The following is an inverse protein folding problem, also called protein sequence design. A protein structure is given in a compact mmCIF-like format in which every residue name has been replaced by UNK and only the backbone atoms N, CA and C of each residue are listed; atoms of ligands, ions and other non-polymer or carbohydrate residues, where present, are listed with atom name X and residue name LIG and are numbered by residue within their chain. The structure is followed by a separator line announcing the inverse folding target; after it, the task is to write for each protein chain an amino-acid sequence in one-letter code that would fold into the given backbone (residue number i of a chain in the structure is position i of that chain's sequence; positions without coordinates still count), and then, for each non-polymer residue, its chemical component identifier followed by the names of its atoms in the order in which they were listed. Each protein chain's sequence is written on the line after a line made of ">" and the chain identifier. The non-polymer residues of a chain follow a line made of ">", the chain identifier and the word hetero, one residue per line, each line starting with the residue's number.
data_IF_703552060669
#
_entry.id   IF_703552060669
#
_cell.length_a   1.000
_cell.length_b   1.000
_cell.length_c   1.000
_cell.angle_alpha   90.00
_cell.angle_beta   90.00
_cell.angle_gamma   90.00
#
_symmetry.space_group_name_H-M   'P 1'
#
loop_
_entity.id
_entity.type
_entity.pdbx_description
1 polymer ?
#
# COMPACT_ATOMS: atom_id res chain seq x y z
N UNK A 1 12.70 -28.42 52.79
CA UNK A 1 13.18 -27.97 53.91
C UNK A 1 14.10 -26.90 53.55
N UNK A 2 13.81 -25.97 53.17
CA UNK A 2 14.62 -24.70 53.06
C UNK A 2 13.51 -23.41 53.06
N UNK A 3 14.01 -22.30 53.69
CA UNK A 3 13.39 -21.13 54.26
C UNK A 3 12.85 -20.37 52.95
N UNK A 4 11.97 -19.55 52.75
CA UNK A 4 11.19 -18.26 52.34
C UNK A 4 12.18 -17.16 53.30
N UNK A 5 12.86 -16.29 51.64
CA UNK A 5 13.12 -15.10 52.50
C UNK A 5 12.13 -13.58 51.86
N UNK A 6 11.33 -13.21 52.56
CA UNK A 6 10.73 -12.43 52.65
C UNK A 6 11.79 -11.32 52.37
N UNK A 7 11.57 -10.00 51.51
CA UNK A 7 11.98 -8.75 51.64
C UNK A 7 11.35 -7.87 50.75
N UNK A 8 10.78 -7.32 52.20
CA UNK A 8 9.72 -5.85 51.94
C UNK A 8 10.07 -4.86 51.38
N UNK A 9 8.97 -4.41 50.38
CA UNK A 9 8.84 -3.09 50.17
C UNK A 9 9.33 -2.00 50.36
N UNK A 10 9.18 -0.92 49.39
CA UNK A 10 9.25 0.67 49.63
C UNK A 10 7.99 1.11 48.53
N UNK A 11 6.89 1.59 49.17
CA UNK A 11 6.15 2.36 48.38
C UNK A 11 6.56 3.35 47.71
N UNK A 12 6.39 4.07 46.55
CA UNK A 12 6.77 5.62 46.32
C UNK A 12 5.13 6.02 45.47
N UNK A 13 4.81 6.87 46.71
CA UNK A 13 3.68 7.31 46.64
C UNK A 13 3.60 8.76 45.54
N UNK A 14 2.58 8.50 44.66
CA UNK A 14 2.18 10.21 44.75
C UNK A 14 2.22 10.57 43.37
N UNK A 15 1.62 10.90 42.71
CA UNK A 15 1.23 12.02 41.60
C UNK A 15 -0.46 11.51 40.74
N UNK A 16 -0.82 12.58 42.22
CA UNK A 16 -2.04 12.71 41.82
C UNK A 16 -2.66 14.17 41.11
N UNK A 17 -3.07 14.46 39.72
CA UNK A 17 -3.26 15.60 39.02
C UNK A 17 -4.19 16.00 39.68
N UNK A 18 -4.16 17.35 40.75
CA UNK A 18 -5.33 18.38 41.00
C UNK A 18 -6.37 18.64 39.95
N UNK A 19 -7.33 18.31 39.75
CA UNK A 19 -8.55 18.55 39.60
C UNK A 19 -8.94 20.27 39.94
N UNK A 20 -8.87 21.27 39.71
CA UNK A 20 -9.22 22.79 40.44
C UNK A 20 -10.37 22.83 40.44
N UNK A 21 -10.98 23.43 41.94
CA UNK A 21 -12.56 23.43 42.07
C UNK A 21 -13.19 24.24 40.89
N UNK A 22 -14.17 24.15 40.43
CA UNK A 22 -15.31 25.63 40.28
C UNK A 22 -15.06 26.52 40.95
N UNK A 23 -14.72 27.93 41.27
CA UNK A 23 -15.09 28.60 42.09
C UNK A 23 -16.00 29.40 41.50
N UNK A 24 -17.41 28.88 42.53
CA UNK A 24 -18.91 30.04 42.56
C UNK A 24 -18.27 31.25 43.17
N UNK A 25 -18.34 32.09 42.32
CA UNK A 25 -18.60 33.70 42.43
C UNK A 25 -19.80 34.29 42.66
N UNK A 26 -20.04 34.54 43.96
CA UNK A 26 -20.87 35.45 44.53
C UNK A 26 -21.36 36.58 44.08
N UNK A 27 -22.53 36.60 44.37
CA UNK A 27 -23.28 38.06 44.00
C UNK A 27 -22.72 39.42 44.48
N UNK A 28 -22.16 40.41 44.08
CA UNK A 28 -22.33 41.68 44.83
C UNK A 28 -22.60 42.81 43.92
N UNK A 29 -23.71 43.40 44.15
CA UNK A 29 -23.79 44.89 44.52
C UNK A 29 -24.18 45.51 42.90
N UNK A 30 -25.19 46.06 42.55
CA UNK A 30 -25.38 47.19 41.47
C UNK A 30 -24.63 48.60 41.81
N UNK A 31 -24.34 49.30 40.41
CA UNK A 31 -24.16 50.56 40.46
C UNK A 31 -22.63 50.62 39.71
N UNK A 32 -23.28 50.41 38.42
CA UNK A 32 -22.36 51.64 37.43
C UNK A 32 -22.69 51.70 35.95
N UNK A 33 -23.60 52.48 35.30
CA UNK A 33 -23.45 51.90 33.92
C UNK A 33 -22.01 52.93 33.09
N UNK A 34 -21.79 52.18 32.15
CA UNK A 34 -21.20 52.64 31.20
C UNK A 34 -21.23 51.77 30.23
N UNK A 35 -21.84 52.36 28.90
CA UNK A 35 -21.56 51.55 27.56
C UNK A 35 -20.07 51.33 27.06
N UNK A 36 -20.55 50.17 26.51
CA UNK A 36 -19.38 49.73 26.06
C UNK A 36 -19.95 48.27 25.23
N UNK A 37 -20.94 48.01 24.55
CA UNK A 37 -21.24 46.97 23.47
C UNK A 37 -20.28 46.32 22.86
N UNK A 38 -19.35 45.78 23.54
CA UNK A 38 -18.27 44.46 22.38
C UNK A 38 -19.27 43.84 22.13
N UNK A 39 -19.52 43.46 20.84
CA UNK A 39 -20.37 42.54 19.79
C UNK A 39 -19.12 41.52 20.42
N UNK A 40 -19.40 40.15 20.96
CA UNK A 40 -18.54 39.23 21.22
C UNK A 40 -19.63 38.59 20.06
N UNK A 41 -19.28 38.31 18.79
CA UNK A 41 -19.15 37.52 17.84
C UNK A 41 -19.17 36.41 18.13
N UNK A 42 -20.16 35.75 18.60
CA UNK A 42 -19.33 34.13 18.91
C UNK A 42 -19.99 33.34 17.20
N UNK A 43 -18.69 33.65 16.67
CA UNK A 43 -18.29 32.54 15.51
C UNK A 43 -18.87 31.24 16.28
N UNK A 44 -20.05 30.95 15.83
CA UNK A 44 -20.66 29.34 16.12
C UNK A 44 -19.85 28.53 14.61
N UNK A 45 -19.35 28.00 14.14
CA UNK A 45 -18.69 27.40 13.49
C UNK A 45 -19.65 26.61 12.94
N UNK A 46 -20.35 26.86 12.00
CA UNK A 46 -21.53 25.31 11.69
C UNK A 46 -20.77 24.68 10.76
N UNK A 47 -20.35 23.64 11.69
CA UNK A 47 -19.91 22.40 11.02
C UNK A 47 -20.98 21.78 10.40
N UNK A 48 -21.32 21.83 8.73
CA UNK A 48 -21.62 21.32 8.30
C UNK A 48 -21.57 19.91 8.02
N UNK A 49 -22.98 19.41 8.10
CA UNK A 49 -23.10 17.75 8.41
C UNK A 49 -22.50 17.29 7.43
N UNK A 50 -21.27 16.55 7.32
CA UNK A 50 -20.63 15.94 6.59
C UNK A 50 -21.65 14.97 5.68
N UNK A 51 -21.97 14.64 4.40
CA UNK A 51 -22.95 14.34 3.42
C UNK A 51 -22.47 12.65 3.81
N UNK A 52 -22.78 11.99 4.74
CA UNK A 52 -22.79 10.43 4.99
C UNK A 52 -23.00 9.47 4.08
N UNK A 53 -23.58 9.96 2.79
CA UNK A 53 -23.48 8.98 1.61
C UNK A 53 -22.27 8.80 1.16
N UNK A 54 -21.62 10.18 1.04
CA UNK A 54 -20.13 10.21 0.13
C UNK A 54 -19.13 9.45 0.39
N UNK A 55 -18.81 8.56 1.72
CA UNK A 55 -18.00 7.73 2.25
C UNK A 55 -18.07 6.58 1.44
N UNK A 56 -19.27 5.83 1.32
CA UNK A 56 -19.89 4.75 0.67
C UNK A 56 -18.85 4.46 -0.69
N UNK A 57 -18.70 5.48 -1.18
CA UNK A 57 -18.47 5.26 -2.79
C UNK A 57 -16.87 4.52 -3.06
N UNK A 58 -15.91 5.11 -2.13
CA UNK A 58 -14.63 5.20 -2.02
C UNK A 58 -14.23 3.57 -1.51
N UNK A 59 -15.30 3.42 -0.21
CA UNK A 59 -14.86 1.96 0.32
C UNK A 59 -15.48 1.35 -0.37
N UNK A 60 -16.56 1.47 -1.30
CA UNK A 60 -17.00 0.63 -2.45
C UNK A 60 -16.29 -0.21 -3.46
N UNK A 61 -15.34 0.83 -3.97
CA UNK A 61 -14.57 0.17 -4.94
C UNK A 61 -13.02 -0.60 -4.03
N UNK A 62 -13.12 -0.37 -2.95
CA UNK A 62 -11.64 -0.90 -1.94
C UNK A 62 -12.24 -2.64 -1.82
N UNK A 63 -13.92 -2.72 -1.71
CA UNK A 63 -14.50 -3.94 -1.44
C UNK A 63 -14.26 -4.54 -2.42
N UNK A 64 -15.07 -3.83 -3.97
CA UNK A 64 -14.20 -4.90 -4.98
C UNK A 64 -13.40 -5.01 -5.13
N UNK A 65 -12.04 -4.73 -5.19
CA UNK A 65 -10.68 -5.09 -5.07
C UNK A 65 -10.06 -6.13 -4.40
N UNK A 66 -11.11 -6.35 -2.58
CA UNK A 66 -11.06 -7.13 -2.03
C UNK A 66 -11.41 -8.38 -2.92
N UNK A 67 -12.90 -8.04 -2.81
CA UNK A 67 -13.87 -9.18 -3.61
C UNK A 67 -12.81 -9.99 -4.50
N UNK A 68 -12.14 -9.45 -5.75
CA UNK A 68 -11.83 -9.42 -6.65
C UNK A 68 -10.42 -10.27 -6.44
N UNK A 69 -9.58 -9.91 -5.24
CA UNK A 69 -8.30 -10.02 -4.92
C UNK A 69 -8.68 -12.05 -4.08
N UNK A 70 -9.82 -12.17 -3.12
CA UNK A 70 -10.85 -13.47 -2.72
C UNK A 70 -10.74 -14.13 -3.84
N UNK A 71 -11.70 -13.57 -4.65
CA UNK A 71 -12.37 -14.43 -6.12
C UNK A 71 -11.05 -15.01 -6.77
N UNK A 72 -10.01 -14.26 -6.81
CA UNK A 72 -8.79 -14.67 -7.41
C UNK A 72 -8.20 -16.21 -6.69
N UNK A 73 -7.95 -16.15 -5.10
CA UNK A 73 -8.03 -17.30 -4.24
C UNK A 73 -9.03 -18.69 -4.79
N UNK A 74 -10.19 -18.27 -4.79
CA UNK A 74 -11.23 -19.11 -5.39
C UNK A 74 -11.13 -19.79 -6.21
N UNK A 75 -10.88 -19.00 -7.48
CA UNK A 75 -10.71 -19.63 -8.79
C UNK A 75 -9.02 -20.52 -9.22
N UNK A 76 -7.86 -20.15 -8.20
CA UNK A 76 -7.00 -20.88 -8.17
C UNK A 76 -6.84 -22.23 -7.08
N UNK A 77 -8.00 -22.31 -6.73
CA UNK A 77 -8.63 -23.55 -5.53
C UNK A 77 -9.51 -24.11 -6.78
N UNK A 78 -10.07 -23.91 -7.83
CA UNK A 78 -10.70 -24.43 -8.95
C UNK A 78 -9.81 -24.75 -10.27
N UNK A 79 -8.45 -24.81 -10.27
CA UNK A 79 -7.94 -24.60 -10.92
C UNK A 79 -7.82 -23.75 -12.41
N UNK A 80 -8.59 -23.32 -12.05
CA UNK A 80 -9.15 -21.83 -12.98
C UNK A 80 -7.84 -20.63 -12.80
N UNK A 81 -6.73 -20.83 -13.01
CA UNK A 81 -5.37 -19.85 -12.69
C UNK A 81 -5.49 -18.33 -13.51
N UNK A 82 -5.73 -19.18 -15.02
CA UNK A 82 -6.04 -18.16 -15.86
C UNK A 82 -6.91 -16.77 -15.32
N UNK A 83 -8.16 -17.27 -14.72
CA UNK A 83 -9.20 -16.62 -14.42
C UNK A 83 -8.57 -15.66 -13.05
N UNK A 84 -7.74 -16.55 -12.10
CA UNK A 84 -7.24 -16.19 -10.81
C UNK A 84 -6.23 -14.85 -11.06
N UNK A 85 -5.08 -14.76 -12.03
CA UNK A 85 -4.82 -13.85 -12.85
C UNK A 85 -4.97 -12.86 -13.07
N UNK A 86 -6.26 -13.14 -13.92
CA UNK A 86 -7.30 -11.53 -14.16
C UNK A 86 -7.84 -10.78 -13.38
N UNK A 87 -8.37 -11.88 -12.15
CA UNK A 87 -9.17 -11.06 -11.14
C UNK A 87 -7.95 -10.67 -10.32
N UNK A 88 -6.43 -10.58 -9.97
CA UNK A 88 -5.54 -10.16 -9.79
C UNK A 88 -5.58 -8.69 -9.99
N UNK A 89 -5.28 -8.62 -11.61
CA UNK A 89 -5.06 -7.26 -12.24
C UNK A 89 -6.66 -6.65 -12.21
N UNK A 90 -7.34 -6.74 -12.48
CA UNK A 90 -9.16 -6.48 -12.14
C UNK A 90 -9.15 -5.59 -10.47
N UNK A 91 -8.47 -6.32 -9.70
CA UNK A 91 -7.78 -6.24 -8.17
C UNK A 91 -7.55 -4.37 -8.40
N UNK A 92 -6.18 -4.81 -9.01
CA UNK A 92 -5.36 -3.48 -9.06
C UNK A 92 -5.79 -2.80 -9.77
N UNK A 93 -6.97 -2.64 -10.80
CA UNK A 93 -7.34 -1.45 -11.14
C UNK A 93 -8.63 -0.92 -10.55
N UNK A 94 -9.09 -1.72 -9.77
CA UNK A 94 -10.25 -1.24 -8.49
C UNK A 94 -10.21 -0.40 -8.02
N UNK A 95 -8.63 -0.76 -6.76
CA UNK A 95 -7.74 -0.19 -5.89
C UNK A 95 -6.94 0.97 -6.73
N UNK A 96 -6.46 1.40 -7.61
CA UNK A 96 -6.35 2.30 -8.21
C UNK A 96 -7.52 3.42 -8.39
N UNK A 97 -8.64 3.16 -8.39
CA UNK A 97 -9.55 4.01 -8.65
C UNK A 97 -10.30 4.59 -7.89
N UNK A 98 -10.25 4.10 -6.35
CA UNK A 98 -10.53 4.05 -4.67
C UNK A 98 -10.18 5.20 -4.31
N UNK A 99 -8.53 5.10 -4.54
CA UNK A 99 -7.41 6.44 -3.69
C UNK A 99 -7.85 7.78 -4.99
N UNK A 100 -8.45 7.48 -6.33
CA UNK A 100 -8.57 8.58 -6.92
C UNK A 100 -10.02 9.55 -6.98
N UNK A 101 -10.95 8.14 -6.43
CA UNK A 101 -12.53 8.98 -6.39
C UNK A 101 -12.47 9.25 -4.62
N UNK A 102 -11.39 8.75 -3.94
CA UNK A 102 -11.52 9.50 -2.58
C UNK A 102 -11.16 11.31 -2.75
N UNK A 103 -10.11 11.24 -3.31
CA UNK A 103 -9.36 12.47 -3.42
C UNK A 103 -10.52 13.51 -4.48
N UNK A 104 -10.56 13.21 -5.34
CA UNK A 104 -11.90 13.63 -6.65
C UNK A 104 -12.96 14.34 -5.34
N UNK A 105 -13.45 13.35 -4.27
CA UNK A 105 -14.88 13.71 -3.29
C UNK A 105 -14.63 14.21 -1.95
N UNK A 106 -13.03 14.63 -1.56
CA UNK A 106 -12.81 14.53 -0.96
C UNK A 106 -13.36 14.20 0.46
N UNK A 107 -13.58 12.71 0.46
CA UNK A 107 -13.91 11.65 1.57
C UNK A 107 -12.72 11.01 1.90
N UNK A 108 -11.69 11.53 2.09
CA UNK A 108 -10.28 10.55 2.91
C UNK A 108 -10.50 10.24 4.27
N UNK A 109 -10.90 9.44 5.02
CA UNK A 109 -10.95 8.75 6.26
C UNK A 109 -9.79 7.91 6.84
N UNK A 110 -9.69 7.72 7.94
CA UNK A 110 -8.40 7.43 8.78
C UNK A 110 -8.87 5.81 8.94
N UNK A 111 -10.84 5.57 8.68
CA UNK A 111 -11.12 4.26 8.21
C UNK A 111 -10.47 3.51 7.00
N UNK A 112 -11.03 4.60 6.21
CA UNK A 112 -10.74 4.17 4.75
C UNK A 112 -9.33 3.74 4.52
N UNK A 113 -8.46 4.94 4.85
CA UNK A 113 -6.89 4.39 4.97
C UNK A 113 -6.45 2.91 5.24
N UNK A 114 -7.04 2.63 6.64
CA UNK A 114 -6.87 1.60 7.02
C UNK A 114 -7.45 -0.07 6.16
N UNK A 115 -8.72 0.08 6.24
CA UNK A 115 -9.25 -0.95 5.16
C UNK A 115 -8.70 -0.63 3.94
N UNK A 116 -8.36 0.28 3.22
CA UNK A 116 -7.06 0.08 2.09
C UNK A 116 -5.95 -0.99 1.96
N UNK A 117 -5.51 -0.60 3.36
CA UNK A 117 -4.30 -1.36 3.74
C UNK A 117 -4.54 -3.02 3.91
N UNK A 118 -5.93 -3.22 4.38
CA UNK A 118 -6.30 -4.63 4.55
C UNK A 118 -6.60 -4.98 3.69
N UNK A 119 -7.37 -4.70 2.50
CA UNK A 119 -7.76 -5.02 1.12
C UNK A 119 -6.81 -5.27 0.38
N UNK A 120 -5.28 -4.21 0.08
CA UNK A 120 -4.33 -4.58 -0.44
C UNK A 120 -3.09 -6.12 0.10
N UNK A 121 -3.52 -6.24 1.45
CA UNK A 121 -2.55 -7.23 1.74
C UNK A 121 -2.79 -8.04 1.26
N UNK A 122 -4.42 -8.43 1.26
CA UNK A 122 -5.38 -9.66 0.65
C UNK A 122 -5.20 -10.00 -0.57
N UNK A 123 -5.20 -8.82 -1.47
CA UNK A 123 -5.68 -8.67 -2.87
C UNK A 123 -4.22 -8.57 -3.57
N UNK A 124 -2.93 -8.31 -2.96
CA UNK A 124 -1.67 -8.04 -3.35
C UNK A 124 -0.56 -8.78 -2.59
N UNK A 125 -0.84 -9.29 -1.57
CA UNK A 125 0.05 -10.03 -0.49
C UNK A 125 -0.65 -11.70 -0.65
N UNK A 126 -1.63 -11.77 -0.33
CA UNK A 126 -1.79 -13.48 0.02
C UNK A 126 -2.00 -14.09 -1.55
N UNK A 127 -3.22 -13.42 -2.12
CA UNK A 127 -4.01 -14.26 -2.76
C UNK A 127 -2.65 -14.25 -4.26
N UNK A 128 -1.70 -13.26 -4.49
CA UNK A 128 -0.75 -14.13 -5.79
C UNK A 128 0.03 -14.99 -5.35
N UNK A 129 0.10 -15.04 -3.54
CA UNK A 129 1.16 -16.24 -2.75
C UNK A 129 0.49 -17.46 -3.08
N UNK A 130 -0.64 -17.30 -2.88
CA UNK A 130 -1.61 -18.43 -2.77
C UNK A 130 -1.98 -18.70 -4.01
N UNK A 131 -2.03 -18.31 -5.40
CA UNK A 131 -2.20 -18.21 -6.86
C UNK A 131 -1.33 -18.83 -7.19
N UNK A 132 0.56 -18.80 -6.86
CA UNK A 132 1.58 -19.02 -7.51
C UNK A 132 1.46 -20.54 -6.74
N UNK A 133 1.30 -20.62 -5.24
CA UNK A 133 1.48 -22.07 -4.68
C UNK A 133 0.73 -22.98 -5.18
N UNK A 134 -0.78 -22.62 -4.95
CA UNK A 134 -1.57 -23.68 -5.72
C UNK A 134 -1.28 -24.47 -7.42
N UNK A 135 -0.75 -23.47 -8.11
CA UNK A 135 -0.66 -23.34 -9.78
C UNK A 135 0.59 -24.30 -9.74
N UNK A 136 1.82 -24.19 -9.42
CA UNK A 136 3.00 -25.08 -9.34
C UNK A 136 4.07 -25.07 -8.13
N UNK A 137 4.26 -23.55 -7.06
CA UNK A 137 4.98 -23.97 -6.03
C UNK A 137 4.98 -25.33 -5.06
N UNK A 138 3.63 -25.77 -4.95
CA UNK A 138 3.02 -27.23 -3.94
C UNK A 138 4.38 -28.51 -4.87
N UNK A 139 4.85 -28.76 -5.62
CA UNK A 139 5.38 -29.71 -5.92
C UNK A 139 6.95 -29.47 -5.91
N UNK A 140 7.17 -27.85 -5.07
CA UNK A 140 8.30 -27.81 -4.57
C UNK A 140 8.77 -28.21 -3.03
N UNK A 141 7.88 -28.67 -2.83
CA UNK A 141 7.07 -29.22 -0.92
C UNK A 141 7.51 -28.08 -0.52
N UNK A 142 8.96 -28.30 0.70
CA UNK A 142 8.98 -27.08 1.72
C UNK A 142 9.42 -25.97 1.15
N UNK A 143 10.10 -26.27 -0.39
CA UNK A 143 10.48 -24.78 -0.96
C UNK A 143 9.39 -24.03 -1.48
N UNK A 144 8.68 -24.60 -2.09
CA UNK A 144 7.30 -24.00 -2.50
C UNK A 144 6.14 -23.36 -1.51
N UNK A 145 5.96 -23.69 -0.08
CA UNK A 145 5.22 -22.99 0.69
C UNK A 145 5.61 -21.96 1.04
N UNK A 146 7.57 -22.37 1.40
CA UNK A 146 8.14 -21.21 2.32
C UNK A 146 8.56 -19.76 1.23
N UNK A 147 8.68 -20.16 0.29
CA UNK A 147 8.62 -18.71 -0.85
C UNK A 147 7.29 -17.80 -1.10
N UNK A 148 6.50 -19.24 -0.92
CA UNK A 148 4.85 -18.33 -1.07
C UNK A 148 4.90 -17.76 0.51
N UNK A 149 4.98 -17.90 1.56
CA UNK A 149 5.00 -17.48 3.02
C UNK A 149 5.76 -16.15 2.59
N UNK A 150 7.33 -16.30 2.57
CA UNK A 150 8.65 -15.26 2.16
C UNK A 150 7.42 -13.97 1.87
N UNK A 151 7.14 -14.30 0.28
CA UNK A 151 6.29 -13.27 -0.36
C UNK A 151 5.53 -12.93 0.22
N UNK A 152 4.10 -12.92 0.99
CA UNK A 152 3.23 -12.61 1.69
C UNK A 152 3.51 -12.06 3.00
N UNK A 153 4.72 -12.48 3.60
CA UNK A 153 5.21 -11.52 4.62
C UNK A 153 6.08 -10.20 4.08
N UNK A 154 6.66 -10.02 2.96
CA UNK A 154 7.24 -9.35 2.59
C UNK A 154 6.57 -8.02 2.24
N UNK A 155 4.95 -8.73 1.42
CA UNK A 155 4.00 -7.77 1.29
C UNK A 155 3.46 -6.87 2.38
N UNK A 156 3.11 -7.71 3.54
CA UNK A 156 3.10 -7.11 5.00
C UNK A 156 3.77 -6.20 5.48
N UNK A 157 5.32 -6.70 5.64
CA UNK A 157 6.30 -5.65 5.75
C UNK A 157 6.49 -4.34 5.41
N UNK A 158 5.89 -3.96 3.75
CA UNK A 158 5.98 -3.51 3.32
C UNK A 158 5.01 -2.28 3.53
N UNK A 159 3.22 -2.94 3.33
CA UNK A 159 2.44 -2.02 3.96
C UNK A 159 2.62 -1.66 5.36
N UNK A 160 2.90 -2.00 6.51
CA UNK A 160 3.82 -1.66 7.44
C UNK A 160 4.54 -0.70 7.69
N UNK A 161 5.47 -0.87 6.94
CA UNK A 161 6.48 0.48 6.35
C UNK A 161 5.94 1.29 5.94
N UNK A 162 5.18 1.07 4.88
CA UNK A 162 4.43 2.48 4.25
C UNK A 162 3.61 3.27 4.98
N UNK A 163 2.92 2.60 6.01
CA UNK A 163 1.93 3.21 6.95
C UNK A 163 2.82 3.56 8.47
N UNK A 164 3.64 3.41 8.31
CA UNK A 164 4.23 3.90 9.26
C UNK A 164 5.19 5.28 8.96
N UNK A 165 5.37 5.53 7.54
CA UNK A 165 6.45 6.66 7.24
C UNK A 165 5.02 7.58 6.33
N UNK A 166 4.03 7.35 6.59
CA UNK A 166 3.08 8.53 5.97
C UNK A 166 3.34 9.94 6.19
N UNK A 167 4.11 10.42 5.59
CA UNK A 167 3.99 12.03 6.25
C UNK A 167 5.99 12.76 6.04
N UNK A 168 6.93 11.79 6.22
CA UNK A 168 8.16 11.67 6.16
C UNK A 168 8.80 11.28 4.87
N UNK A 169 8.40 10.75 4.21
CA UNK A 169 8.99 10.16 3.12
C UNK A 169 8.98 11.32 1.48
N UNK A 170 10.27 11.24 1.29
CA UNK A 170 9.73 12.14 -0.78
C UNK A 170 8.77 11.16 -1.80
N UNK A 171 8.04 12.28 -1.43
CA UNK A 171 6.85 11.91 -2.44
C UNK A 171 7.22 11.08 -3.98
N UNK A 172 7.74 11.34 -4.38
CA UNK A 172 8.61 11.23 -5.95
C UNK A 172 9.03 9.71 -6.21
N UNK A 173 9.68 8.92 -5.00
CA UNK A 173 9.98 7.60 -4.92
C UNK A 173 9.92 6.68 -4.10
N UNK A 174 9.05 5.71 -4.62
CA UNK A 174 8.72 4.65 -3.38
C UNK A 174 9.93 3.59 -3.31
N UNK A 175 10.17 3.17 -1.74
CA UNK A 175 11.38 2.41 -1.19
C UNK A 175 11.15 1.07 -1.42
N UNK A 176 11.26 0.63 -2.26
CA UNK A 176 11.04 -0.74 -2.59
C UNK A 176 10.07 -1.42 -3.64
N UNK A 177 9.68 -2.47 -4.53
CA UNK A 177 8.68 -2.54 -5.26
C UNK A 177 7.11 -2.45 -4.68
N UNK A 178 6.56 -1.40 -5.21
CA UNK A 178 5.19 -1.54 -5.09
C UNK A 178 4.64 -2.96 -4.67
N UNK A 179 3.73 -3.10 -3.83
CA UNK A 179 3.11 -4.52 -3.68
C UNK A 179 1.77 -5.03 -5.08
N UNK A 180 0.92 -3.95 -5.47
CA UNK A 180 0.27 -4.24 -6.66
C UNK A 180 1.33 -4.31 -8.15
N UNK A 181 3.00 -3.98 -8.13
CA UNK A 181 3.59 -4.19 -9.20
C UNK A 181 4.21 -5.52 -8.39
N UNK A 182 4.23 -5.95 -7.91
CA UNK A 182 4.86 -7.48 -7.74
C UNK A 182 4.01 -8.83 -7.29
N UNK A 183 2.58 -8.33 -7.51
CA UNK A 183 1.09 -8.78 -7.69
C UNK A 183 1.01 -9.09 -8.96
N UNK A 184 1.43 -8.25 -9.72
CA UNK A 184 1.50 -8.21 -11.51
C UNK A 184 2.19 -8.62 -12.13
N UNK A 185 4.04 -8.88 -11.56
CA UNK A 185 4.55 -9.81 -11.73
C UNK A 185 4.03 -11.06 -11.65
N UNK A 186 3.84 -11.67 -10.60
CA UNK A 186 3.58 -13.20 -10.06
C UNK A 186 2.48 -13.28 -10.75
N UNK A 187 1.12 -12.32 -10.73
CA UNK A 187 -0.13 -12.94 -11.83
C UNK A 187 0.19 -12.80 -13.15
N UNK A 188 0.92 -12.41 -13.95
CA UNK A 188 1.61 -12.09 -15.25
C UNK A 188 2.28 -13.33 -15.69
N UNK A 189 3.12 -13.94 -14.81
CA UNK A 189 3.91 -15.06 -15.18
C UNK A 189 3.32 -16.33 -15.34
N UNK A 190 2.25 -16.09 -14.00
CA UNK A 190 0.71 -16.92 -14.51
C UNK A 190 0.02 -17.31 -15.73
N UNK A 191 -0.43 -15.77 -15.53
CA UNK A 191 -0.88 -15.78 -17.10
C UNK A 191 -0.19 -16.13 -18.92
N UNK A 192 0.89 -15.30 -18.22
CA UNK A 192 1.57 -15.69 -19.89
C UNK A 192 2.21 -17.58 -19.93
N UNK A 193 2.11 -17.98 -19.01
CA UNK A 193 2.90 -19.32 -19.29
C UNK A 193 1.66 -19.93 -19.31
N UNK A 194 0.46 -20.03 -18.98
CA UNK A 194 -0.94 -20.49 -19.35
C UNK A 194 -1.63 -20.69 -20.41
N UNK A 195 -1.47 -19.07 -21.02
CA UNK A 195 -2.18 -18.46 -21.72
C UNK A 195 -1.10 -18.81 -23.32
N UNK A 196 -0.22 -19.01 -23.26
CA UNK A 196 0.71 -19.13 -24.45
C UNK A 196 1.34 -20.59 -24.32
N UNK A 197 0.44 -21.88 -23.21
CA UNK A 197 1.05 -23.35 -23.23
C UNK A 197 1.84 -23.34 -22.96
N UNK A 198 2.89 -22.73 -22.31
CA UNK A 198 3.79 -22.96 -22.30
C UNK A 198 4.54 -24.45 -21.26
N UNK A 199 5.73 -25.38 -21.56
CA UNK A 199 5.41 -26.63 -20.98
C UNK A 199 5.67 -26.45 -19.45
N UNK A 200 4.73 -26.39 -18.57
CA UNK A 200 4.69 -26.53 -16.88
C UNK A 200 4.90 -27.55 -16.29
N UNK A 201 4.87 -28.68 -17.07
CA UNK A 201 5.83 -30.33 -16.60
C UNK A 201 7.06 -30.44 -16.35
N UNK A 202 8.07 -29.10 -17.24
CA UNK A 202 9.16 -29.12 -17.18
C UNK A 202 10.14 -29.33 -15.96
N UNK A 203 10.94 -29.47 -15.53
CA UNK A 203 11.35 -29.95 -14.43
C UNK A 203 12.13 -28.62 -13.69
N UNK A 204 12.43 -27.42 -14.51
CA UNK A 204 12.77 -26.23 -14.21
C UNK A 204 11.88 -25.08 -13.92
N UNK A 205 11.14 -25.53 -14.45
CA UNK A 205 9.31 -24.26 -14.25
C UNK A 205 9.16 -23.75 -13.08
N UNK A 206 9.00 -25.21 -11.70
CA UNK A 206 8.70 -24.61 -10.68
C UNK A 206 9.87 -23.67 -9.99
N UNK A 207 11.41 -23.73 -10.51
CA UNK A 207 12.32 -23.43 -10.08
C UNK A 207 12.17 -21.75 -10.31
N UNK A 208 12.10 -21.78 -11.37
CA UNK A 208 11.42 -20.20 -11.70
C UNK A 208 10.75 -19.68 -11.48
N UNK A 209 9.23 -20.25 -10.83
CA UNK A 209 8.09 -19.77 -10.51
C UNK A 209 8.65 -19.32 -9.14
N UNK A 210 9.79 -19.98 -8.35
CA UNK A 210 10.11 -20.02 -7.01
C UNK A 210 11.11 -18.72 -6.83
N UNK A 211 12.03 -18.37 -7.99
CA UNK A 211 13.08 -17.46 -7.80
C UNK A 211 12.04 -16.02 -8.27
N UNK A 212 10.95 -16.10 -9.57
CA UNK A 212 10.17 -15.07 -9.27
C UNK A 212 9.45 -14.79 -8.14
N UNK A 213 8.90 -15.49 -7.30
CA UNK A 213 8.13 -15.68 -6.60
C UNK A 213 9.06 -14.70 -5.27
N UNK A 214 10.18 -15.32 -5.38
CA UNK A 214 11.37 -14.55 -3.93
C UNK A 214 11.68 -13.18 -4.68
N UNK A 215 12.33 -13.11 -6.00
CA UNK A 215 12.28 -12.07 -6.27
C UNK A 215 11.72 -10.58 -5.95
N UNK A 216 10.05 -11.07 -6.30
CA UNK A 216 9.01 -10.05 -6.39
C UNK A 216 8.73 -9.73 -4.69
N UNK A 217 8.77 -10.59 -3.68
CA UNK A 217 8.63 -10.60 -2.41
C UNK A 217 9.95 -9.66 -2.16
N UNK A 218 11.17 -10.06 -2.17
CA UNK A 218 12.34 -9.28 -1.35
C UNK A 218 12.41 -8.16 -1.74
N UNK A 219 12.16 -7.70 -3.18
CA UNK A 219 11.62 -6.44 -4.17
C UNK A 219 11.24 -5.69 -3.19
N UNK A 220 10.34 -5.88 -2.84
CA UNK A 220 9.04 -5.14 -1.95
C UNK A 220 9.77 -4.65 -0.72
N UNK A 221 11.04 -5.51 0.36
CA UNK A 221 11.05 -4.83 1.43
C UNK A 221 12.52 -4.11 1.02
N UNK A 222 12.78 -4.14 -0.31
CA UNK A 222 14.63 -3.44 -0.94
C UNK A 222 14.65 -2.42 -0.43
N UNK A 223 15.29 -1.14 -0.25
CA UNK A 223 15.13 -0.17 -0.17
C UNK A 223 15.45 0.59 -1.89
N UNK A 224 15.53 0.12 -2.78
CA UNK A 224 15.58 0.83 -4.16
C UNK A 224 14.65 1.75 -4.43
N UNK A 225 14.86 2.73 -5.23
CA UNK A 225 14.12 3.39 -5.42
C UNK A 225 13.39 3.57 -6.73
N UNK A 226 12.16 2.97 -6.50
CA UNK A 226 11.37 2.67 -7.61
C UNK A 226 10.51 4.53 -7.93
N UNK A 227 9.91 4.54 -9.35
CA UNK A 227 9.82 5.90 -9.40
C UNK A 227 8.12 5.30 -9.19
N UNK A 228 7.77 6.64 -9.29
CA UNK A 228 6.37 6.28 -8.23
C UNK A 228 5.26 6.94 -9.25
N UNK A 229 5.53 7.67 -10.35
CA UNK A 229 4.86 7.53 -11.35
C UNK A 229 3.90 9.48 -11.08
N UNK A 230 4.23 9.65 -10.07
CA UNK A 230 3.24 11.06 -9.33
C UNK A 230 4.08 12.47 -9.84
N UNK A 231 5.63 12.43 -10.53
CA UNK A 231 5.72 13.74 -10.41
C UNK A 231 5.42 13.88 -11.79
N UNK A 232 4.16 12.69 -12.45
CA UNK A 232 4.36 13.61 -14.04
C UNK A 232 2.77 14.62 -13.52
N UNK A 233 3.28 15.77 -13.59
CA UNK A 233 2.38 16.84 -13.58
C UNK A 233 1.49 17.00 -14.63
N UNK A 234 0.27 16.07 -14.91
CA UNK A 234 -0.38 15.78 -16.64
C UNK A 234 -1.00 17.50 -16.38
N UNK A 235 -1.62 17.98 -15.28
CA UNK A 235 -1.95 19.67 -15.37
C UNK A 235 -1.95 20.70 -16.34
N UNK A 236 -0.63 20.68 -16.67
CA UNK A 236 -0.06 21.42 -17.77
C UNK A 236 -0.14 21.41 -19.08
N UNK A 237 0.46 20.32 -19.72
CA UNK A 237 0.61 19.57 -21.14
C UNK A 237 1.26 17.97 -21.18
N UNK A 238 -0.34 16.95 -21.99
CA UNK A 238 0.52 15.80 -22.24
C UNK A 238 1.66 16.03 -23.32
N UNK A 239 2.53 15.99 -23.20
CA UNK A 239 3.31 16.13 -24.69
C UNK A 239 2.80 14.88 -25.71
N UNK A 240 2.81 15.12 -26.95
CA UNK A 240 2.22 14.66 -27.77
C UNK A 240 2.84 13.03 -28.19
N UNK A 241 4.63 12.92 -27.76
CA UNK A 241 4.92 11.32 -27.39
C UNK A 241 4.76 11.00 -26.49
N UNK A 242 3.54 11.36 -25.25
CA UNK A 242 3.21 10.82 -24.14
C UNK A 242 1.78 10.05 -24.50
N UNK A 243 1.59 11.06 -25.69
CA UNK A 243 -0.63 10.01 -25.81
C UNK A 243 0.28 8.84 -27.18
N UNK A 244 1.19 9.29 -27.38
CA UNK A 244 1.46 7.73 -28.68
C UNK A 244 2.24 6.66 -27.84
N UNK A 245 3.09 7.14 -26.81
CA UNK A 245 3.35 6.22 -26.24
C UNK A 245 1.85 5.30 -25.47
N UNK A 246 1.11 6.02 -24.76
CA UNK A 246 -0.14 5.40 -24.47
C UNK A 246 -1.03 4.28 -25.29
N UNK A 247 -1.20 5.05 -26.29
CA UNK A 247 -1.64 4.45 -27.52
C UNK A 247 -0.98 3.19 -28.01
N UNK A 248 0.34 2.97 -28.15
CA UNK A 248 1.44 1.97 -28.75
C UNK A 248 1.10 0.97 -27.01
N UNK A 249 1.21 1.26 -26.12
CA UNK A 249 1.04 0.27 -24.87
C UNK A 249 -0.34 -0.05 -25.19
N UNK A 250 -1.71 0.66 -25.26
CA UNK A 250 -2.93 0.10 -25.33
C UNK A 250 -2.67 -0.96 -26.62
N UNK A 251 -2.40 -0.95 -27.68
CA UNK A 251 -2.21 -1.22 -28.45
C UNK A 251 -1.70 -3.24 -28.62
N UNK A 252 -0.57 -2.84 -27.96
CA UNK A 252 0.77 -3.98 -27.60
C UNK A 252 -0.41 -4.97 -26.19
N UNK A 253 -1.10 -4.01 -25.69
CA UNK A 253 -1.49 -4.77 -24.43
C UNK A 253 -3.40 -5.37 -25.21
N UNK A 254 -3.72 -5.02 -26.15
CA UNK A 254 -4.91 -5.18 -27.02
C UNK A 254 -4.73 -6.57 -27.73
N UNK A 255 -3.49 -6.74 -28.56
CA UNK A 255 -3.12 -8.29 -28.68
C UNK A 255 -2.51 -9.22 -28.33
N UNK A 256 -1.38 -9.04 -26.84
CA UNK A 256 -0.97 -9.77 -26.36
C UNK A 256 -1.16 -9.02 -24.85
N UNK A 257 -2.63 -9.53 -24.05
CA UNK A 257 -2.14 -9.15 -22.90
C UNK A 257 -1.43 -9.77 -21.40
N UNK A 258 -1.22 -11.25 -21.18
CA UNK A 258 -0.21 -11.39 -20.74
C UNK A 258 1.31 -11.20 -20.91
N UNK A 259 2.00 -11.36 -22.22
CA UNK A 259 2.60 -10.95 -22.68
C UNK A 259 3.51 -9.65 -22.70
N UNK A 260 1.94 -8.54 -22.60
CA UNK A 260 2.46 -7.16 -22.86
C UNK A 260 1.90 -6.59 -21.20
N UNK A 261 1.36 -6.95 -20.43
CA UNK A 261 1.90 -7.13 -19.25
C UNK A 261 2.52 -7.84 -18.30
N UNK A 262 3.04 -8.92 -18.60
CA UNK A 262 4.19 -9.22 -17.91
C UNK A 262 5.71 -8.79 -18.48
N UNK A 263 6.12 -8.31 -19.26
CA UNK A 263 7.19 -7.63 -19.90
C UNK A 263 7.06 -6.10 -19.12
N UNK A 264 6.15 -5.28 -19.65
CA UNK A 264 5.86 -4.22 -18.84
C UNK A 264 5.85 -4.25 -17.59
N UNK A 265 5.57 -5.50 -16.39
CA UNK A 265 5.61 -5.03 -14.80
C UNK A 265 7.51 -5.59 -14.66
N UNK A 266 8.15 -6.58 -15.63
CA UNK A 266 9.25 -7.23 -15.30
C UNK A 266 10.40 -5.81 -15.61
N UNK A 267 10.11 -5.23 -16.75
CA UNK A 267 10.64 -4.11 -16.91
C UNK A 267 10.93 -2.86 -16.07
N UNK A 268 9.65 -2.72 -15.57
CA UNK A 268 9.42 -1.67 -14.39
C UNK A 268 9.96 -2.56 -12.92
N UNK A 269 10.20 -3.95 -12.42
CA UNK A 269 10.87 -4.44 -11.61
C UNK A 269 12.45 -4.42 -11.64
N UNK A 270 12.70 -4.38 -12.96
CA UNK A 270 14.55 -4.35 -12.91
C UNK A 270 14.91 -2.74 -13.47
N UNK A 271 13.46 -1.64 -13.72
CA UNK A 271 14.21 -0.34 -13.82
C UNK A 271 14.21 0.17 -12.46
N UNK A 272 13.87 0.17 -11.13
CA UNK A 272 14.16 0.25 -9.65
C UNK A 272 15.62 -0.24 -9.45
N UNK A 273 16.11 -1.63 -9.85
CA UNK A 273 17.55 -1.75 -9.61
C UNK A 273 18.59 -1.00 -10.79
N UNK A 274 18.11 -0.89 -11.89
CA UNK A 274 18.92 0.10 -13.05
C UNK A 274 19.05 1.26 -12.35
N UNK A 275 18.38 2.05 -11.85
CA UNK A 275 18.64 3.40 -10.87
C UNK A 275 18.77 3.82 -10.28
N UNK A 276 18.97 2.12 -9.04
CA UNK A 276 19.34 2.36 -7.59
C UNK A 276 21.36 2.17 -8.18
N UNK A 277 21.48 0.79 -8.81
CA UNK A 277 22.54 0.55 -9.36
C UNK A 277 23.68 2.47 -9.95
N UNK A 278 23.22 2.98 -11.04
CA UNK A 278 23.48 4.17 -11.66
C UNK A 278 23.40 5.50 -10.66
N UNK A 279 22.52 5.55 -9.90
CA UNK A 279 23.01 6.39 -8.71
C UNK A 279 23.65 6.12 -7.16
N UNK A 280 24.57 4.89 -6.99
CA UNK A 280 25.47 4.00 -6.55
C UNK A 280 26.85 4.48 -7.45
N UNK A 281 26.89 4.21 -8.52
CA UNK A 281 27.93 4.71 -9.20
C UNK A 281 28.34 6.50 -9.47
N UNK A 282 27.22 7.12 -9.60
CA UNK A 282 27.45 8.49 -9.52
C UNK A 282 27.62 9.28 -8.15
N UNK A 283 27.31 8.81 -7.34
CA UNK A 283 27.56 9.24 -5.91
C UNK A 283 26.72 9.92 -5.49
N UNK A 284 25.41 9.64 -5.87
CA UNK A 284 23.86 10.58 -5.51
C UNK A 284 23.73 9.72 -3.68
N UNK A 285 23.48 11.11 -3.13
CA UNK A 285 23.13 10.06 -1.63
C UNK A 285 21.72 9.60 -1.77
N UNK A 286 21.48 8.25 -1.44
CA UNK A 286 20.09 7.52 -1.33
C UNK A 286 19.28 8.25 -0.64
N UNK A 287 17.47 7.88 -1.03
CA UNK A 287 16.60 8.53 -0.65
C UNK A 287 16.37 8.65 0.59
N UNK A 288 16.90 7.72 1.76
CA UNK A 288 16.71 7.93 3.36
C UNK A 288 17.73 8.90 3.44
N UNK A 289 19.08 9.17 3.06
CA UNK A 289 19.95 10.51 4.08
C UNK A 289 19.48 11.58 3.51
N UNK A 290 18.47 11.83 2.41
CA UNK A 290 18.23 13.42 2.36
C UNK A 290 17.18 13.79 2.63
N UNK A 291 16.32 12.79 4.26
CA UNK A 291 15.94 12.99 4.62
C UNK A 291 16.04 13.78 6.22
N UNK A 292 17.12 12.86 6.33
CA UNK A 292 18.02 13.29 7.57
C UNK A 292 18.55 14.84 7.64
N UNK A 293 19.14 15.23 6.63
CA UNK A 293 19.59 16.42 6.50
C UNK A 293 19.17 17.71 6.45
N UNK A 294 17.26 17.64 5.90
CA UNK A 294 16.65 18.48 6.16
C UNK A 294 15.92 19.00 7.21
N UNK A 295 15.89 17.51 7.90
CA UNK A 295 15.42 17.77 9.43
C UNK A 295 16.54 18.35 10.52
N UNK A 296 17.54 18.65 10.29
CA UNK A 296 18.66 19.15 11.15
C UNK A 296 18.58 21.07 11.03
N UNK A 297 17.82 21.66 10.50
CA UNK A 297 17.88 23.17 10.80
C UNK A 297 16.83 23.69 11.45
#
# INVERSE_FOLDING_TARGET
>A
MVAFHRRNKRANSGNVTHLRPFRHNQLRGADDLDDDAADDDHDIVYQRPRRRGIYLLPNAFTTAALFAGFFAIVQAMNMRFDVAAIAIFAAMVLDGMDGRVARITNTQSAFGEQYDSLSDMTSFGVAPALVMYEWILHDLGKWGWIAAFVYCTCAALRLARFNANIGVVDKRFFQGLPSPAAAALVAGFVWLVIDNKLPVKELWMPWVAFGITLYAGLSMVSNAPFYSGKALDVRYRVPFGMMVLVLVLFVLVSTDPPVALFALFVAYAISGYVLWGWRAIHGQPGVAKKVRDNGSH
#
